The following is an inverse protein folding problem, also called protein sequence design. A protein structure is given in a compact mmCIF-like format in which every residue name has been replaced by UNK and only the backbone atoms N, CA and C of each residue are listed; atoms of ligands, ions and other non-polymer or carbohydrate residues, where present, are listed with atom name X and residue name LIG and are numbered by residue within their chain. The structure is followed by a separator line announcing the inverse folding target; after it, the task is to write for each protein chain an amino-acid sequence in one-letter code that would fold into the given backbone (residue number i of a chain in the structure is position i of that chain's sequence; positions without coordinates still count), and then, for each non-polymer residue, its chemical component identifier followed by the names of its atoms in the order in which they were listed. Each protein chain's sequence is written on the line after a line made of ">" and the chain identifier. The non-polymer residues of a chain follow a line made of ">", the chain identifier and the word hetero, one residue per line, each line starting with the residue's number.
data_IF_680905196044
#
_entry.id   IF_680905196044
#
_cell.length_a   1.000
_cell.length_b   1.000
_cell.length_c   1.000
_cell.angle_alpha   90.00
_cell.angle_beta   90.00
_cell.angle_gamma   90.00
#
_symmetry.space_group_name_H-M   'P 1'
#
loop_
_entity.id
_entity.type
_entity.pdbx_description
1 polymer ?
#
# COMPACT_ATOMS: atom_id res chain seq x y z
N UNK A 1 0.84 5.70 4.92
CA UNK A 1 2.15 4.54 4.45
C UNK A 1 1.40 5.17 2.71
N UNK A 2 2.45 6.07 1.70
CA UNK A 2 2.15 5.85 0.47
C UNK A 2 2.04 4.88 -0.21
N UNK A 3 1.02 4.45 -1.02
CA UNK A 3 0.14 3.15 -1.55
C UNK A 3 0.74 3.86 -3.35
N UNK A 4 1.75 3.57 -4.09
CA UNK A 4 1.82 3.79 -5.34
C UNK A 4 1.12 3.20 -6.16
N UNK A 5 0.73 1.70 -5.78
CA UNK A 5 0.25 0.33 -6.84
C UNK A 5 -1.34 1.23 -6.96
N UNK A 6 -2.29 1.80 -5.77
CA UNK A 6 -3.41 2.84 -5.70
C UNK A 6 -3.35 3.87 -7.04
N UNK A 7 -2.50 4.40 -7.25
CA UNK A 7 -2.39 5.52 -8.27
C UNK A 7 -2.22 4.89 -9.34
N UNK A 8 -1.86 3.57 -9.88
CA UNK A 8 -1.23 2.91 -11.13
C UNK A 8 -2.56 2.14 -11.34
N UNK A 9 -2.98 1.41 -10.37
CA UNK A 9 -4.53 0.85 -10.73
C UNK A 9 -5.54 1.81 -11.56
N UNK A 10 -5.55 3.25 -11.01
CA UNK A 10 -6.52 3.97 -11.06
C UNK A 10 -6.61 4.01 -13.29
N UNK A 11 -5.35 4.40 -13.46
CA UNK A 11 -5.09 4.33 -15.17
C UNK A 11 -4.63 2.73 -15.93
N UNK A 12 -4.54 2.15 -14.91
CA UNK A 12 -3.87 0.64 -15.69
C UNK A 12 -4.73 -0.50 -14.71
N UNK A 13 -5.66 -1.24 -15.40
CA UNK A 13 -6.01 -2.60 -14.68
C UNK A 13 -5.36 -3.32 -14.43
N UNK A 14 -5.17 -3.74 -13.15
CA UNK A 14 -4.16 -4.61 -12.20
C UNK A 14 -4.71 -6.06 -12.65
N UNK A 15 -5.28 -6.22 -13.75
CA UNK A 15 -5.84 -7.65 -13.82
C UNK A 15 -6.92 -7.33 -15.19
N UNK A 16 -6.42 -8.17 -16.37
CA UNK A 16 -7.27 -8.62 -17.16
C UNK A 16 -8.49 -9.71 -17.10
N UNK A 17 -9.28 -9.09 -16.94
CA UNK A 17 -10.48 -10.05 -17.17
C UNK A 17 -11.17 -10.70 -18.06
N UNK A 18 -11.02 -12.29 -18.30
CA UNK A 18 -11.63 -13.24 -19.32
C UNK A 18 -12.66 -14.02 -19.16
N UNK A 19 -13.51 -14.72 -19.90
CA UNK A 19 -14.42 -15.48 -19.49
C UNK A 19 -13.97 -16.73 -19.01
N UNK A 20 -14.26 -17.23 -18.12
CA UNK A 20 -13.77 -19.08 -17.85
C UNK A 20 -13.60 -19.56 -19.06
N UNK A 21 -14.50 -20.13 -19.89
CA UNK A 21 -14.64 -20.78 -21.29
C UNK A 21 -13.63 -20.86 -22.03
N UNK A 22 -12.54 -19.65 -21.93
CA UNK A 22 -11.20 -18.90 -22.59
C UNK A 22 -10.25 -20.02 -22.24
N UNK A 23 -10.56 -20.48 -20.81
CA UNK A 23 -9.05 -20.80 -19.66
C UNK A 23 -8.45 -21.86 -20.70
N UNK A 24 -8.92 -22.71 -21.07
CA UNK A 24 -8.19 -24.00 -21.78
C UNK A 24 -7.23 -23.03 -23.01
N UNK A 25 -8.01 -22.75 -23.56
CA UNK A 25 -6.96 -21.76 -25.25
C UNK A 25 -5.80 -20.87 -24.62
N UNK A 26 -6.50 -19.98 -23.53
CA UNK A 26 -4.83 -18.83 -22.85
C UNK A 26 -3.97 -20.00 -22.10
N UNK A 27 -4.25 -21.21 -21.55
CA UNK A 27 -3.24 -21.98 -20.87
C UNK A 27 -2.75 -22.92 -22.22
N UNK A 28 -3.16 -23.35 -23.61
CA UNK A 28 -2.65 -24.05 -24.58
C UNK A 28 -1.70 -23.25 -25.02
N UNK A 29 -1.51 -21.57 -24.82
CA UNK A 29 -1.10 -20.87 -25.86
C UNK A 29 -1.73 -20.96 -26.88
N UNK A 30 -2.68 -21.10 -27.62
CA UNK A 30 -3.52 -20.69 -28.58
C UNK A 30 -4.24 -19.62 -28.64
N UNK A 31 -3.83 -18.89 -27.37
CA UNK A 31 -4.01 -16.75 -27.86
C UNK A 31 -2.96 -16.07 -28.11
N UNK A 32 -3.01 -15.35 -29.35
CA UNK A 32 -1.60 -15.00 -30.32
C UNK A 32 -1.03 -13.60 -28.90
N UNK A 33 -2.38 -13.42 -28.02
CA UNK A 33 -1.79 -11.71 -27.32
C UNK A 33 -1.08 -12.22 -25.71
N UNK A 34 -1.42 -13.69 -25.34
CA UNK A 34 -0.71 -13.93 -24.03
C UNK A 34 0.47 -15.27 -24.76
N UNK A 35 0.76 -15.64 -25.35
CA UNK A 35 1.52 -17.11 -25.94
C UNK A 35 2.92 -16.39 -25.36
N UNK A 36 3.31 -15.40 -25.04
CA UNK A 36 4.85 -15.35 -24.24
C UNK A 36 4.44 -14.77 -22.70
N UNK A 37 3.39 -14.92 -22.47
CA UNK A 37 3.48 -14.43 -20.81
C UNK A 37 3.50 -15.82 -20.07
N UNK A 38 4.32 -16.04 -19.28
CA UNK A 38 4.17 -17.17 -18.25
C UNK A 38 3.39 -16.93 -16.97
N UNK A 39 2.25 -18.15 -17.22
CA UNK A 39 1.16 -17.61 -16.03
C UNK A 39 1.70 -18.53 -14.71
N UNK A 40 2.25 -18.26 -14.09
CA UNK A 40 2.76 -18.95 -12.67
C UNK A 40 1.71 -18.73 -12.06
N UNK A 41 0.72 -17.89 -11.47
CA UNK A 41 -0.58 -17.83 -10.73
C UNK A 41 -1.54 -17.22 -11.71
N UNK A 42 -2.67 -18.13 -11.34
CA UNK A 42 -3.67 -17.58 -12.20
C UNK A 42 -4.53 -17.36 -11.49
N UNK A 43 -5.42 -16.04 -11.25
CA UNK A 43 -6.31 -16.05 -10.35
C UNK A 43 -7.78 -16.02 -11.02
N UNK A 44 -8.62 -16.76 -10.17
CA UNK A 44 -9.77 -17.14 -10.92
C UNK A 44 -11.41 -16.86 -9.84
N UNK A 45 -12.29 -16.24 -10.43
CA UNK A 45 -13.61 -16.06 -10.20
C UNK A 45 -14.57 -17.07 -10.00
N UNK A 46 -15.14 -18.12 -9.28
CA UNK A 46 -16.13 -19.15 -9.26
C UNK A 46 -17.34 -18.75 -8.27
N UNK A 47 -18.35 -19.35 -9.13
CA UNK A 47 -19.70 -18.70 -9.13
C UNK A 47 -20.15 -19.64 -8.92
N UNK A 48 -21.13 -20.85 -7.85
CA UNK A 48 -22.06 -21.09 -7.33
C UNK A 48 -23.43 -21.12 -6.40
N UNK A 49 -23.76 -21.87 -6.04
CA UNK A 49 -24.60 -21.84 -5.11
C UNK A 49 -23.99 -21.98 -3.61
N UNK A 50 -24.69 -21.44 -2.61
CA UNK A 50 -24.55 -21.15 -0.70
C UNK A 50 -24.45 -22.96 -0.48
N UNK A 51 -23.56 -23.38 0.18
CA UNK A 51 -24.11 -25.02 1.20
C UNK A 51 -24.64 -25.02 2.01
N UNK A 52 -24.79 -23.48 2.38
CA UNK A 52 -26.13 -23.34 3.40
C UNK A 52 -27.72 -23.45 2.81
N UNK A 53 -27.62 -22.45 1.57
CA UNK A 53 -28.69 -22.04 1.15
C UNK A 53 -28.82 -21.88 -0.58
N UNK A 54 -28.78 -22.78 -1.05
CA UNK A 54 -29.21 -23.02 -2.39
C UNK A 54 -29.89 -21.86 -3.64
N UNK A 55 -30.29 -21.33 -3.15
CA UNK A 55 -31.58 -20.27 -3.73
C UNK A 55 -30.10 -18.99 -3.69
N UNK A 56 -29.30 -19.27 -3.19
CA UNK A 56 -28.40 -18.21 -3.36
C UNK A 56 -27.33 -18.43 -4.03
N UNK A 57 -26.96 -17.28 -4.76
CA UNK A 57 -25.09 -17.47 -5.55
C UNK A 57 -24.48 -16.85 -4.91
N UNK A 58 -22.98 -17.66 -5.01
CA UNK A 58 -22.01 -16.60 -3.85
C UNK A 58 -20.68 -16.59 -4.82
N UNK A 59 -19.79 -15.55 -5.18
CA UNK A 59 -18.81 -15.98 -5.80
C UNK A 59 -17.41 -15.34 -4.49
N UNK A 60 -16.80 -16.50 -5.21
CA UNK A 60 -15.48 -16.32 -4.64
C UNK A 60 -13.98 -16.22 -5.29
N UNK A 61 -12.94 -15.70 -5.21
CA UNK A 61 -11.77 -15.53 -5.50
C UNK A 61 -10.28 -16.14 -5.33
N UNK A 62 -10.01 -17.03 -5.99
CA UNK A 62 -9.07 -18.06 -5.65
C UNK A 62 -7.70 -17.87 -6.23
N UNK A 63 -6.50 -18.55 -5.98
CA UNK A 63 -5.31 -18.00 -6.68
C UNK A 63 -4.63 -19.40 -7.13
N UNK A 64 -4.64 -20.30 -8.02
CA UNK A 64 -4.04 -21.13 -8.83
C UNK A 64 -2.90 -20.79 -8.79
N UNK A 65 -1.77 -21.94 -8.42
CA UNK A 65 -0.85 -21.86 -8.78
C UNK A 65 -0.22 -23.18 -9.69
N UNK A 66 0.16 -22.63 -11.33
CA UNK A 66 -0.12 -23.39 -12.33
C UNK A 66 1.35 -24.28 -12.47
N UNK A 67 1.41 -25.38 -12.65
CA UNK A 67 2.74 -26.48 -13.36
C UNK A 67 2.88 -25.89 -14.73
N UNK A 68 4.16 -25.92 -14.66
CA UNK A 68 4.61 -25.91 -16.56
C UNK A 68 4.44 -26.91 -17.33
N UNK A 69 4.08 -28.32 -17.20
CA UNK A 69 4.12 -29.05 -17.39
C UNK A 69 2.58 -29.78 -17.68
N UNK A 70 1.98 -30.07 -18.85
CA UNK A 70 1.03 -30.85 -19.08
C UNK A 70 -0.25 -29.31 -20.05
N UNK A 71 -1.15 -30.05 -20.48
CA UNK A 71 -2.13 -29.98 -21.06
C UNK A 71 -3.20 -28.66 -20.24
N UNK A 72 -3.65 -27.89 -20.54
CA UNK A 72 -4.39 -27.08 -20.30
C UNK A 72 -4.97 -27.61 -18.40
N UNK A 73 -5.63 -28.82 -19.39
CA UNK A 73 -6.89 -29.35 -18.16
C UNK A 73 -5.98 -29.98 -16.76
N UNK A 74 -4.53 -30.72 -17.35
CA UNK A 74 -3.81 -31.36 -16.08
C UNK A 74 -3.14 -30.25 -15.26
N UNK A 75 -2.66 -29.14 -15.87
CA UNK A 75 -2.34 -27.63 -15.35
C UNK A 75 -3.15 -27.34 -14.16
N UNK A 76 -4.74 -27.22 -14.39
CA UNK A 76 -6.04 -27.02 -13.47
C UNK A 76 -6.06 -28.07 -12.48
N UNK A 77 -6.11 -29.16 -12.77
CA UNK A 77 -6.01 -30.60 -12.02
C UNK A 77 -4.84 -30.48 -11.01
N UNK A 78 -3.65 -30.39 -11.50
CA UNK A 78 -2.41 -30.21 -10.97
C UNK A 78 -2.62 -29.33 -9.50
N UNK A 79 -3.31 -28.20 -9.75
CA UNK A 79 -3.44 -27.18 -9.18
C UNK A 79 -4.89 -27.39 -8.30
N UNK A 80 -5.51 -28.69 -8.02
CA UNK A 80 -5.87 -28.81 -6.88
C UNK A 80 -7.80 -28.21 -7.90
N UNK A 81 -7.76 -27.80 -8.75
CA UNK A 81 -9.07 -27.09 -9.37
C UNK A 81 -9.71 -28.22 -10.75
N UNK A 82 -10.48 -28.68 -10.44
CA UNK A 82 -11.24 -29.98 -11.65
C UNK A 82 -12.37 -29.17 -12.09
N UNK A 83 -12.23 -29.09 -13.78
CA UNK A 83 -12.87 -28.68 -14.49
C UNK A 83 -13.42 -29.13 -15.46
N UNK A 84 -14.69 -29.22 -15.94
CA UNK A 84 -15.79 -29.56 -16.80
C UNK A 84 -16.19 -28.76 -17.86
N UNK A 85 -15.81 -28.96 -19.23
CA UNK A 85 -16.00 -28.04 -20.39
C UNK A 85 -17.27 -28.73 -20.94
N UNK A 86 -18.34 -27.58 -20.75
CA UNK A 86 -19.80 -27.87 -21.06
C UNK A 86 -20.02 -26.86 -22.40
N UNK A 87 -20.07 -26.96 -23.36
CA UNK A 87 -20.05 -25.77 -24.82
C UNK A 87 -19.18 -24.67 -24.72
N UNK A 88 -19.83 -23.56 -23.73
CA UNK A 88 -19.66 -22.27 -23.48
C UNK A 88 -19.52 -21.82 -22.04
N UNK A 89 -19.38 -22.82 -21.37
CA UNK A 89 -19.66 -22.98 -19.59
C UNK A 89 -18.27 -24.03 -18.75
N UNK A 90 -17.89 -23.52 -17.73
CA UNK A 90 -16.61 -24.23 -17.41
C UNK A 90 -17.61 -24.72 -15.89
N UNK A 91 -17.55 -26.06 -15.79
CA UNK A 91 -18.47 -26.87 -14.74
C UNK A 91 -17.09 -27.34 -13.50
N UNK A 92 -16.74 -26.15 -12.29
CA UNK A 92 -15.96 -26.64 -11.32
C UNK A 92 -16.59 -28.04 -10.49
N UNK A 93 -15.80 -29.08 -10.33
CA UNK A 93 -16.52 -30.31 -9.74
C UNK A 93 -15.45 -29.99 -8.06
N UNK A 94 -16.35 -30.42 -7.35
CA UNK A 94 -15.82 -30.48 -5.87
C UNK A 94 -14.02 -30.94 -6.18
N UNK A 95 -13.18 -30.04 -5.48
CA UNK A 95 -11.55 -30.00 -5.24
C UNK A 95 -11.56 -31.38 -4.13
N UNK A 96 -10.57 -32.08 -4.72
CA UNK A 96 -9.99 -33.46 -4.20
C UNK A 96 -9.65 -32.78 -2.38
N UNK A 97 -10.31 -33.79 -1.02
CA UNK A 97 -9.76 -33.67 0.17
C UNK A 97 -8.25 -33.60 0.04
N UNK A 98 -8.05 -32.80 0.66
CA UNK A 98 -6.26 -32.11 1.11
C UNK A 98 -5.79 -31.44 0.13
N UNK A 99 -6.61 -30.53 -0.64
CA UNK A 99 -6.14 -29.85 -1.10
C UNK A 99 -6.40 -28.62 -0.79
N UNK A 100 -5.48 -27.22 -1.49
CA UNK A 100 -5.87 -26.08 -0.67
C UNK A 100 -7.04 -25.10 -0.88
N UNK A 101 -7.53 -26.12 -2.15
CA UNK A 101 -8.96 -25.37 -3.14
C UNK A 101 -10.07 -26.32 -1.90
N UNK A 102 -10.19 -26.98 -1.79
CA UNK A 102 -11.10 -27.54 -0.78
C UNK A 102 -11.57 -27.13 0.08
N UNK A 103 -10.61 -26.49 1.31
CA UNK A 103 -11.30 -25.88 2.61
C UNK A 103 -11.55 -24.22 1.53
N UNK A 104 -11.41 -23.41 0.74
CA UNK A 104 -12.01 -22.62 0.11
C UNK A 104 -12.98 -22.13 -0.78
N UNK A 105 -13.42 -23.29 -0.99
CA UNK A 105 -14.65 -23.53 -1.66
C UNK A 105 -15.31 -24.35 -0.98
N UNK A 106 -15.38 -24.91 -0.08
CA UNK A 106 -16.07 -25.68 0.95
C UNK A 106 -17.64 -24.57 1.27
N UNK A 107 -17.49 -23.29 1.03
CA UNK A 107 -19.19 -22.75 0.66
C UNK A 107 -20.27 -23.26 0.14
N UNK A 108 -19.55 -24.00 -1.25
CA UNK A 108 -20.58 -24.13 -2.23
C UNK A 108 -20.98 -25.49 -1.93
N UNK A 109 -22.08 -25.19 -2.60
CA UNK A 109 -23.29 -26.31 -2.85
C UNK A 109 -22.68 -27.02 -4.76
N UNK A 110 -21.60 -28.46 -4.39
CA UNK A 110 -21.10 -28.87 -5.57
C UNK A 110 -22.36 -29.92 -6.28
N UNK A 111 -23.34 -29.99 -5.20
CA UNK A 111 -24.50 -31.05 -5.53
C UNK A 111 -26.00 -30.62 -5.99
N UNK A 112 -26.34 -29.57 -5.54
CA UNK A 112 -27.31 -28.41 -6.14
C UNK A 112 -27.65 -28.59 -7.61
N UNK A 113 -28.91 -28.04 -7.89
CA UNK A 113 -29.23 -28.24 -9.08
C UNK A 113 -28.58 -27.30 -10.37
N UNK A 114 -28.06 -26.61 -9.47
CA UNK A 114 -27.38 -25.71 -10.11
C UNK A 114 -25.83 -25.65 -9.89
N UNK A 115 -24.55 -25.93 -11.15
CA UNK A 115 -23.56 -26.66 -10.99
C UNK A 115 -22.56 -25.43 -10.72
N UNK A 116 -21.29 -25.16 -9.94
CA UNK A 116 -20.67 -24.56 -9.50
C UNK A 116 -19.52 -23.67 -10.85
N UNK A 117 -19.15 -22.73 -11.32
CA UNK A 117 -18.66 -21.99 -12.15
C UNK A 117 -18.01 -21.62 -12.14
N UNK A 118 -16.90 -21.94 -13.11
CA UNK A 118 -15.49 -21.04 -13.64
C UNK A 118 -16.27 -20.10 -14.36
N UNK A 119 -16.56 -18.62 -13.63
CA UNK A 119 -16.77 -17.46 -14.13
C UNK A 119 -15.88 -16.35 -15.14
N UNK A 120 -14.69 -16.26 -14.58
CA UNK A 120 -13.67 -15.13 -15.02
C UNK A 120 -12.43 -15.81 -14.25
N UNK A 121 -11.68 -15.39 -15.40
CA UNK A 121 -9.94 -15.75 -14.91
C UNK A 121 -9.52 -14.34 -15.37
N UNK A 122 -8.81 -14.42 -13.96
CA UNK A 122 -7.99 -12.53 -14.19
C UNK A 122 -6.60 -13.44 -14.46
N UNK A 123 -5.97 -12.40 -15.30
CA UNK A 123 -4.72 -12.40 -15.78
C UNK A 123 -3.97 -11.22 -15.14
N UNK A 124 -2.69 -11.07 -15.00
CA UNK A 124 -1.78 -10.35 -14.03
C UNK A 124 -1.41 -9.69 -15.82
N UNK A 125 -1.35 -8.36 -15.71
CA UNK A 125 -1.18 -7.88 -17.07
C UNK A 125 0.61 -7.49 -16.99
N UNK A 126 1.49 -7.82 -17.37
CA UNK A 126 2.99 -7.17 -17.39
C UNK A 126 3.48 -6.17 -18.01
N UNK A 127 2.67 -6.02 -18.90
CA UNK A 127 3.04 -4.70 -19.51
C UNK A 127 2.78 -3.38 -18.84
N UNK A 128 2.75 -3.38 -17.84
CA UNK A 128 2.85 -1.89 -16.63
C UNK A 128 3.71 -1.18 -16.50
N UNK A 129 3.70 0.44 -16.36
CA UNK A 129 4.64 0.88 -15.98
C UNK A 129 4.91 0.54 -14.97
N UNK A 130 6.66 0.36 -14.12
CA UNK A 130 6.82 0.36 -12.97
C UNK A 130 6.11 1.39 -12.09
N UNK A 131 5.81 0.97 -10.86
CA UNK A 131 5.20 1.60 -9.91
C UNK A 131 5.70 2.99 -9.31
N UNK A 132 7.11 3.05 -9.31
CA UNK A 132 7.95 4.16 -8.91
C UNK A 132 8.09 5.48 -9.53
N UNK A 133 7.27 5.21 -10.77
CA UNK A 133 7.06 6.50 -11.42
C UNK A 133 6.23 7.64 -10.24
N UNK A 134 5.57 7.01 -9.61
CA UNK A 134 4.58 7.90 -8.57
C UNK A 134 5.39 8.52 -7.78
N UNK A 135 6.72 8.33 -7.00
CA UNK A 135 7.56 8.55 -6.17
C UNK A 135 7.98 9.77 -6.66
N UNK A 136 8.18 10.15 -8.45
CA UNK A 136 8.50 11.46 -8.81
C UNK A 136 8.35 12.71 -8.32
N UNK A 137 7.68 13.38 -8.33
CA UNK A 137 7.08 14.30 -7.24
C UNK A 137 7.37 14.48 -6.34
N UNK A 138 7.60 13.60 -5.47
CA UNK A 138 8.65 13.28 -4.46
C UNK A 138 10.08 14.38 -4.35
N UNK A 139 10.71 13.32 -5.31
CA UNK A 139 11.90 13.89 -5.88
C UNK A 139 12.15 14.97 -6.17
N UNK A 140 11.00 15.74 -7.37
CA UNK A 140 10.69 17.00 -7.76
C UNK A 140 10.68 18.27 -6.38
N UNK A 141 10.11 17.68 -5.56
CA UNK A 141 9.86 18.45 -4.24
C UNK A 141 10.96 18.26 -3.57
N UNK A 142 11.99 17.37 -3.58
CA UNK A 142 12.75 17.23 -2.39
C UNK A 142 13.91 18.18 -3.05
N UNK A 143 14.26 17.78 -4.78
CA UNK A 143 15.24 18.34 -5.54
C UNK A 143 15.25 20.33 -5.37
N UNK A 144 13.68 20.71 -5.23
CA UNK A 144 13.13 22.04 -5.11
C UNK A 144 13.34 22.79 -3.97
N UNK A 145 13.46 21.97 -3.11
CA UNK A 145 14.30 22.04 -1.55
C UNK A 145 15.37 22.70 -1.48
N UNK A 146 16.19 21.46 -1.84
CA UNK A 146 17.67 21.44 -1.93
C UNK A 146 18.14 23.00 -2.45
N UNK A 147 17.31 23.05 -3.92
CA UNK A 147 17.96 24.28 -4.73
C UNK A 147 17.58 25.66 -4.49
N UNK A 148 16.31 25.90 -3.51
CA UNK A 148 15.99 26.83 -2.81
C UNK A 148 16.82 26.93 -1.35
N UNK A 149 17.36 25.58 -0.71
CA UNK A 149 18.02 26.07 0.42
C UNK A 149 20.32 26.29 -0.22
N UNK A 150 20.19 25.79 -1.26
CA UNK A 150 21.46 25.75 -1.25
C UNK A 150 22.29 27.30 -1.52
N UNK A 151 21.58 28.50 -1.38
CA UNK A 151 22.10 29.71 -1.26
C UNK A 151 22.15 30.24 -0.04
N UNK A 152 20.68 29.15 0.78
CA UNK A 152 21.11 29.75 2.45
C UNK A 152 21.83 28.84 3.49
N UNK A 153 22.70 27.48 2.69
CA UNK A 153 23.97 26.51 3.54
C UNK A 153 25.27 27.74 2.77
N UNK A 154 25.07 28.22 2.04
CA UNK A 154 26.42 29.42 1.61
C UNK A 154 26.83 30.52 2.71
N UNK A 155 25.25 30.34 3.15
CA UNK A 155 25.39 31.72 4.06
C UNK A 155 25.52 32.10 5.77
N UNK A 156 25.11 30.25 5.60
CA UNK A 156 25.50 30.11 7.43
C UNK A 156 26.96 29.36 7.77
N UNK A 157 27.46 29.72 6.65
CA UNK A 157 28.81 29.64 7.02
C UNK A 157 30.01 30.83 7.79
N UNK A 158 29.31 31.85 7.68
CA UNK A 158 29.72 33.24 7.86
C UNK A 158 28.59 33.63 9.62
N UNK A 159 29.25 33.62 10.73
CA UNK A 159 28.62 33.80 11.62
C UNK A 159 27.86 33.25 12.76
N UNK A 160 28.09 32.69 13.68
CA UNK A 160 28.68 32.66 15.03
C UNK A 160 29.04 31.44 15.87
N UNK A 161 30.02 31.45 15.81
CA UNK A 161 30.56 30.22 16.86
C UNK A 161 30.14 30.36 18.57
N UNK A 162 29.33 30.17 19.06
CA UNK A 162 28.55 30.11 20.34
C UNK A 162 29.21 28.54 20.96
N UNK A 163 30.32 28.73 21.65
CA UNK A 163 30.72 27.68 22.79
C UNK A 163 29.94 28.20 23.68
N UNK A 164 28.81 27.53 24.32
CA UNK A 164 28.29 27.71 25.88
C UNK A 164 29.02 27.15 26.66
N UNK A 165 29.66 27.77 27.74
CA UNK A 165 30.42 27.04 28.90
C UNK A 165 30.13 26.07 29.39
N UNK A 166 28.24 26.38 29.65
CA UNK A 166 27.38 25.52 30.39
C UNK A 166 26.12 24.65 29.63
N UNK A 167 26.76 24.27 28.33
CA UNK A 167 25.33 23.49 27.68
C UNK A 167 26.24 22.46 26.89
N UNK A 168 25.85 21.32 27.03
CA UNK A 168 26.98 20.22 26.59
C UNK A 168 25.73 19.34 25.27
N UNK A 169 25.74 20.03 24.35
CA UNK A 169 25.44 19.76 23.41
C UNK A 169 25.37 18.29 22.60
N UNK A 170 24.34 17.74 22.33
CA UNK A 170 24.52 16.29 21.29
C UNK A 170 25.80 16.18 20.68
N UNK A 171 25.86 17.27 19.74
CA UNK A 171 27.35 17.51 18.67
C UNK A 171 27.55 18.59 19.21
N UNK A 172 28.61 19.23 19.87
CA UNK A 172 29.54 20.24 19.95
C UNK A 172 30.39 20.62 19.40
N UNK A 173 30.34 20.28 18.06
CA UNK A 173 31.30 20.70 16.74
C UNK A 173 30.37 21.40 16.11
N UNK A 174 28.44 21.61 16.24
CA UNK A 174 28.26 22.03 15.25
C UNK A 174 27.78 23.48 15.33
N UNK A 175 28.01 24.43 14.45
CA UNK A 175 27.64 25.62 14.71
C UNK A 175 26.04 25.68 14.03
N UNK A 176 24.88 26.22 14.93
CA UNK A 176 23.87 26.30 15.14
C UNK A 176 23.16 27.11 14.68
N UNK A 177 21.90 28.10 14.11
CA UNK A 177 21.62 29.12 14.35
C UNK A 177 20.60 29.32 15.58
N UNK A 178 20.68 29.91 16.53
CA UNK A 178 20.19 30.40 17.69
C UNK A 178 18.94 30.52 17.08
N UNK A 179 17.40 29.74 17.53
CA UNK A 179 15.99 29.85 17.63
C UNK A 179 15.82 30.82 18.88
N UNK A 180 14.96 32.14 18.61
CA UNK A 180 14.55 32.96 19.31
C UNK A 180 12.58 33.12 19.58
N UNK A 181 12.31 32.46 18.11
CA UNK A 181 10.58 32.54 18.60
C UNK A 181 10.38 31.38 17.62
N UNK A 182 8.87 30.72 17.62
CA UNK A 182 8.16 30.28 16.23
C UNK A 182 6.45 30.75 16.14
N UNK A 183 6.46 30.64 15.12
CA UNK A 183 4.99 30.89 14.68
C UNK A 183 4.16 29.92 13.37
N UNK A 184 3.44 29.12 13.90
CA UNK A 184 2.77 28.00 13.23
C UNK A 184 3.82 27.03 12.71
N UNK A 185 4.04 26.81 11.48
CA UNK A 185 4.78 25.84 11.13
C UNK A 185 6.81 26.55 10.70
N UNK A 186 7.20 27.83 11.65
CA UNK A 186 8.06 28.34 11.24
C UNK A 186 8.60 28.57 12.62
N UNK A 187 9.96 28.26 12.96
CA UNK A 187 11.10 28.77 13.94
C UNK A 187 11.90 30.05 12.99
N UNK A 188 12.28 31.24 14.03
CA UNK A 188 12.39 32.50 13.71
C UNK A 188 13.80 32.30 14.74
N UNK A 189 14.73 32.89 13.80
CA UNK A 189 16.40 33.05 14.21
C UNK A 189 16.19 34.21 14.91
N UNK A 190 17.75 34.75 15.83
CA UNK A 190 17.08 35.84 16.46
C UNK A 190 18.08 37.01 15.22
N UNK A 191 18.42 36.96 14.11
CA UNK A 191 18.64 37.31 13.05
C UNK A 191 17.17 37.54 11.98
N UNK A 192 16.26 37.42 12.59
CA UNK A 192 14.59 37.40 12.14
C UNK A 192 14.52 36.56 11.13
N UNK A 193 14.87 35.60 10.47
CA UNK A 193 14.90 34.75 9.30
C UNK A 193 14.06 33.30 9.48
N UNK A 194 13.55 32.96 8.78
CA UNK A 194 12.41 31.89 8.83
C UNK A 194 12.53 30.90 8.37
N UNK A 195 12.22 29.64 9.29
CA UNK A 195 12.60 28.17 8.93
C UNK A 195 11.80 27.63 9.08
N UNK A 196 10.97 26.70 7.91
CA UNK A 196 10.14 25.86 7.76
C UNK A 196 10.65 24.63 8.77
N UNK A 197 9.76 24.20 9.83
CA UNK A 197 10.26 23.23 10.70
C UNK A 197 9.09 22.14 9.92
N UNK A 198 10.25 21.48 9.47
CA UNK A 198 10.02 19.86 8.87
C UNK A 198 10.19 18.82 9.69
N UNK A 199 10.73 19.03 11.07
CA UNK A 199 10.56 17.86 11.80
C UNK A 199 9.32 18.08 12.78
N UNK A 200 8.64 19.37 12.90
CA UNK A 200 8.02 19.36 13.92
C UNK A 200 8.95 18.90 15.49
N UNK A 201 9.71 19.45 15.41
CA UNK A 201 11.12 18.64 16.61
C UNK A 201 11.32 17.14 16.82
N UNK A 202 10.31 16.70 17.72
CA UNK A 202 10.48 15.18 17.82
C UNK A 202 9.12 14.83 17.73
N UNK A 203 8.65 15.36 16.30
CA UNK A 203 6.59 15.19 16.37
C UNK A 203 5.99 15.30 17.29
N UNK A 204 6.76 16.42 18.64
CA UNK A 204 5.78 16.66 19.18
C UNK A 204 5.21 18.44 19.41
N UNK A 205 4.77 19.04 18.00
CA UNK A 205 4.48 20.09 18.04
C UNK A 205 3.13 20.10 16.77
N UNK A 206 2.25 19.39 17.10
CA UNK A 206 1.14 18.86 16.12
C UNK A 206 0.52 19.61 15.99
N UNK A 207 0.57 21.13 16.98
CA UNK A 207 -0.65 22.45 16.31
C UNK A 207 0.28 23.22 15.86
N UNK A 208 1.70 23.31 16.05
CA UNK A 208 2.52 24.71 15.16
C UNK A 208 2.96 24.98 16.57
N UNK A 209 4.35 26.44 16.73
CA UNK A 209 4.48 26.88 17.34
C UNK A 209 3.37 28.45 17.59
N UNK A 210 3.89 28.62 19.06
CA UNK A 210 3.28 29.73 19.61
C UNK A 210 1.63 29.80 19.32
N UNK A 211 0.84 28.51 19.20
CA UNK A 211 -0.48 28.27 19.33
C UNK A 211 -1.12 29.37 20.84
N UNK A 212 -2.32 30.25 19.89
CA UNK A 212 -3.02 31.48 20.97
C UNK A 212 -3.65 30.63 22.15
N UNK A 213 -4.64 29.50 21.79
CA UNK A 213 -5.10 28.53 22.77
C UNK A 213 -4.61 27.82 23.44
N UNK A 214 -3.64 27.20 23.00
CA UNK A 214 -2.52 26.70 24.08
C UNK A 214 -1.86 27.76 25.33
N UNK A 215 -1.54 28.87 24.65
CA UNK A 215 -0.80 29.68 25.59
C UNK A 215 -2.14 30.62 26.55
N UNK A 216 -3.27 30.60 26.00
CA UNK A 216 -3.92 31.42 27.25
C UNK A 216 -4.28 30.41 27.99
N UNK A 217 -4.46 28.94 27.56
CA UNK A 217 -4.79 27.93 29.18
C UNK A 217 -3.95 27.69 29.61
N UNK A 218 -1.98 27.92 28.90
CA UNK A 218 -1.50 27.60 30.31
C UNK A 218 -1.64 29.12 31.24
N UNK A 219 -1.83 30.46 30.77
CA UNK A 219 -2.02 31.58 31.74
C UNK A 219 -3.16 31.27 32.67
N UNK A 220 -4.02 30.71 32.20
CA UNK A 220 -5.45 30.70 33.43
C UNK A 220 -4.87 29.28 33.98
N UNK A 221 -4.07 28.55 34.15
CA UNK A 221 -3.59 27.25 35.15
C UNK A 221 -2.55 27.85 36.27
N UNK A 222 -3.11 27.44 37.38
CA UNK A 222 -2.59 27.89 38.56
C UNK A 222 -1.46 27.40 39.18
N UNK A 223 -0.31 27.93 39.47
CA UNK A 223 1.53 27.14 39.41
C UNK A 223 1.44 26.39 40.46
N UNK A 224 0.61 26.49 41.57
CA UNK A 224 0.84 25.77 42.43
C UNK A 224 1.49 23.97 42.43
N UNK A 225 1.15 23.44 41.48
CA UNK A 225 1.79 22.02 40.74
C UNK A 225 1.51 22.10 39.13
N UNK A 226 2.58 22.27 38.41
CA UNK A 226 2.11 21.47 37.06
C UNK A 226 3.14 20.51 36.64
N UNK A 227 2.61 19.21 36.49
CA UNK A 227 3.67 18.30 36.27
C UNK A 227 2.24 17.36 35.08
N UNK A 228 2.94 17.35 34.11
CA UNK A 228 2.57 16.11 33.02
C UNK A 228 3.08 15.64 32.67
N UNK A 229 3.11 14.38 33.22
CA UNK A 229 3.78 13.05 32.95
C UNK A 229 2.76 12.16 32.37
N UNK A 230 3.56 11.80 30.80
CA UNK A 230 3.19 10.47 30.08
C UNK A 230 3.19 9.06 30.63
N UNK A 231 3.63 8.78 31.93
CA UNK A 231 3.13 7.67 32.54
C UNK A 231 2.36 7.99 33.79
N UNK A 232 0.71 7.78 33.66
CA UNK A 232 0.30 7.00 35.20
C UNK A 232 -0.47 6.11 34.70
N UNK A 233 -0.20 4.87 34.75
CA UNK A 233 -0.75 3.76 35.21
C UNK A 233 -1.69 3.77 36.10
N UNK A 234 -2.53 2.92 36.74
CA UNK A 234 -3.84 3.07 37.36
C UNK A 234 -3.06 2.78 38.82
#
# INVERSE_FOLDING_TARGET
>A
MFRPDFWLNQFYAPFLEIEGYKVQNILDGKDRNLSNVKIEKLRVQITGPDFDNSDKIISKNSILTLSNEGSAIEKLNNAGLTVIMENNRVIVEEPFPGTALFQELQDFDFYADRPVLLETVLIEVSDRPFKEIFYFPAFVVLLVILFTNRSRYRLSLVKYKMKSRYIFQRNSNADLPIVVGGDGCYLIDKDGKRYLDGSSGAAVSCLGHSDEYVKDEIKKTDPRIIICSFFFFY
#
